data_IF_113498849023
#
_entry.id   IF_113498849023
#
_cell.length_a   1.000
_cell.length_b   1.000
_cell.length_c   1.000
_cell.angle_alpha   90.00
_cell.angle_beta   90.00
_cell.angle_gamma   90.00
#
_symmetry.space_group_name_H-M   'P 1'
#
loop_
_entity.id
_entity.type
_entity.pdbx_description
1 polymer ?
#
# COMPACT_ATOMS: atom_id res chain seq x y z
N UNK A 1 3.20 36.43 0.70
CA UNK A 1 1.64 35.48 -0.28
C UNK A 1 1.57 34.40 0.31
N UNK A 2 2.40 33.36 0.68
CA UNK A 2 2.21 31.94 1.34
C UNK A 2 1.49 31.69 2.79
N UNK A 3 2.17 32.65 3.62
CA UNK A 3 1.48 33.22 4.86
C UNK A 3 0.33 33.69 5.05
N UNK A 4 0.29 34.71 4.01
CA UNK A 4 -1.27 35.43 3.79
C UNK A 4 -1.95 33.72 3.44
N UNK A 5 -1.83 32.91 2.23
CA UNK A 5 -2.86 32.34 2.41
C UNK A 5 -2.82 31.44 2.99
N UNK A 6 -2.20 31.14 4.29
CA UNK A 6 -2.42 29.85 5.24
C UNK A 6 -2.96 30.78 6.36
N UNK A 7 -2.84 31.86 6.32
CA UNK A 7 -3.94 32.95 7.94
C UNK A 7 -5.09 33.22 7.10
N UNK A 8 -5.72 33.17 5.84
CA UNK A 8 -7.20 33.17 5.07
C UNK A 8 -7.23 31.65 5.19
N UNK A 9 -6.39 30.64 5.41
CA UNK A 9 -7.39 29.14 5.49
C UNK A 9 -7.73 28.90 7.04
N UNK A 10 -7.01 29.54 7.78
CA UNK A 10 -6.69 29.68 9.11
C UNK A 10 -8.49 30.18 9.61
N UNK A 11 -8.88 30.99 8.74
CA UNK A 11 -9.85 31.75 8.98
C UNK A 11 -10.93 31.12 8.12
N UNK A 12 -10.95 30.31 7.90
CA UNK A 12 -12.19 29.33 6.50
C UNK A 12 -12.07 30.60 5.64
N UNK A 13 -11.41 31.20 5.35
CA UNK A 13 -11.89 32.45 4.11
C UNK A 13 -11.97 31.54 2.55
N UNK A 14 -10.71 30.89 2.46
CA UNK A 14 -10.44 29.73 1.36
C UNK A 14 -11.63 28.78 0.92
N UNK A 15 -12.05 28.54 0.07
CA UNK A 15 -12.64 27.51 -0.72
C UNK A 15 -12.28 26.21 -0.29
N UNK A 16 -13.22 24.75 -0.63
CA UNK A 16 -12.35 23.89 -0.18
C UNK A 16 -11.73 23.30 -1.38
N UNK A 17 -11.78 23.92 -2.63
CA UNK A 17 -11.03 23.91 -4.08
C UNK A 17 -9.78 24.64 -3.92
N UNK A 18 -9.55 25.58 -3.25
CA UNK A 18 -8.76 26.47 -3.19
C UNK A 18 -7.68 26.09 -2.08
N UNK A 19 -7.74 25.45 -0.99
CA UNK A 19 -7.12 24.67 0.02
C UNK A 19 -6.58 23.53 -0.56
N UNK A 20 -7.69 22.87 -1.61
CA UNK A 20 -6.78 21.46 -2.27
C UNK A 20 -5.56 21.80 -3.34
N UNK A 21 -6.21 23.09 -4.05
CA UNK A 21 -5.21 23.44 -5.32
C UNK A 21 -3.82 23.82 -4.21
N UNK A 22 -4.11 24.45 -3.46
CA UNK A 22 -2.57 25.12 -2.68
C UNK A 22 -1.78 23.50 -1.91
N UNK A 23 -2.65 22.81 -1.43
CA UNK A 23 -1.90 21.53 -0.91
C UNK A 23 -1.25 20.82 -2.29
N UNK A 24 -1.92 20.60 -3.30
CA UNK A 24 -1.44 20.48 -4.95
C UNK A 24 -0.34 20.69 -4.72
N UNK A 25 -0.25 21.99 -5.22
CA UNK A 25 0.98 23.02 -6.20
C UNK A 25 1.81 22.57 -5.43
N UNK A 26 1.73 23.00 -3.82
CA UNK A 26 3.26 23.01 -2.89
C UNK A 26 3.44 21.55 -3.03
N UNK A 27 2.92 20.90 -3.15
CA UNK A 27 3.19 19.01 -3.51
C UNK A 27 4.34 19.15 -4.70
N UNK A 28 3.31 19.54 -5.44
CA UNK A 28 4.28 19.85 -6.86
C UNK A 28 5.59 20.59 -7.28
N UNK A 29 5.51 21.76 -6.49
CA UNK A 29 6.66 22.67 -6.29
C UNK A 29 8.22 21.84 -5.80
N UNK A 30 7.46 20.92 -4.64
CA UNK A 30 8.55 19.92 -4.11
C UNK A 30 9.28 19.19 -5.01
N UNK A 31 8.45 18.47 -5.79
CA UNK A 31 8.46 17.17 -6.22
C UNK A 31 9.14 17.53 -7.68
N UNK A 32 8.88 18.93 -8.30
CA UNK A 32 9.73 19.81 -9.42
C UNK A 32 11.15 20.04 -8.60
N UNK A 33 11.64 20.38 -7.81
CA UNK A 33 12.67 20.57 -7.04
C UNK A 33 12.57 22.34 -6.94
N UNK A 34 11.49 23.26 -7.11
CA UNK A 34 11.42 24.33 -6.38
C UNK A 34 11.49 25.18 -5.54
N UNK A 35 10.68 23.87 -4.37
CA UNK A 35 10.56 24.28 -3.27
C UNK A 35 11.29 23.04 -2.34
N UNK A 36 11.14 23.17 -0.70
CA UNK A 36 11.61 22.29 0.10
C UNK A 36 10.59 21.39 0.79
N UNK A 37 10.97 19.89 1.11
CA UNK A 37 10.23 19.25 1.68
C UNK A 37 9.80 19.93 3.15
N UNK A 38 10.93 20.28 3.84
CA UNK A 38 10.70 20.92 4.86
C UNK A 38 9.16 22.18 4.97
N UNK A 39 9.32 22.72 3.35
CA UNK A 39 8.47 24.07 3.58
C UNK A 39 7.00 23.34 3.36
N UNK A 40 7.16 22.31 2.48
CA UNK A 40 5.80 21.35 2.38
C UNK A 40 5.21 20.87 3.77
N UNK A 41 5.90 20.02 4.97
CA UNK A 41 5.65 19.78 6.23
C UNK A 41 5.58 21.45 7.08
N UNK A 42 5.86 22.06 6.89
CA UNK A 42 5.99 23.31 7.41
C UNK A 42 4.31 24.16 6.84
N UNK A 43 3.76 23.51 5.61
CA UNK A 43 2.54 24.43 5.24
C UNK A 43 1.62 23.47 5.75
N UNK A 44 1.83 22.16 5.83
CA UNK A 44 0.89 20.99 6.73
C UNK A 44 0.79 21.74 8.05
N UNK A 45 1.73 21.59 8.41
CA UNK A 45 1.61 22.26 10.10
C UNK A 45 0.97 23.38 10.18
N UNK A 46 1.30 24.42 9.96
CA UNK A 46 0.81 25.65 9.94
C UNK A 46 -0.61 26.04 9.58
N UNK A 47 -1.21 24.79 8.44
CA UNK A 47 -2.19 25.34 7.68
C UNK A 47 -3.43 24.26 7.89
N UNK A 48 -2.88 22.61 7.91
CA UNK A 48 -3.95 22.09 7.93
C UNK A 48 -4.06 20.85 8.72
N UNK A 49 -3.54 20.77 9.47
CA UNK A 49 -3.16 20.10 10.93
C UNK A 49 -4.61 20.03 11.62
N UNK A 50 -5.41 21.06 11.62
CA UNK A 50 -7.20 21.45 11.80
C UNK A 50 -7.86 21.63 10.83
N UNK A 51 -7.35 21.22 10.16
CA UNK A 51 -8.53 21.04 8.34
C UNK A 51 -9.58 20.29 8.50
N UNK A 52 -10.82 21.29 7.86
CA UNK A 52 -12.23 20.39 8.20
C UNK A 52 -12.58 19.20 7.93
N UNK A 53 -13.59 18.36 8.17
CA UNK A 53 -13.39 16.81 7.61
C UNK A 53 -13.72 16.22 5.97
N UNK A 54 -12.96 17.72 5.26
CA UNK A 54 -13.72 17.59 4.05
C UNK A 54 -12.69 16.40 3.10
N UNK A 55 -13.26 15.64 2.61
CA UNK A 55 -12.75 14.26 2.11
C UNK A 55 -11.61 14.59 0.98
N UNK A 56 -12.10 15.25 -0.16
CA UNK A 56 -11.65 16.07 -1.33
C UNK A 56 -10.13 16.42 -0.60
N UNK A 57 -9.96 17.07 -0.04
CA UNK A 57 -8.49 17.62 1.05
C UNK A 57 -7.79 16.68 1.40
N UNK A 58 -8.28 15.94 2.43
CA UNK A 58 -7.60 15.19 3.06
C UNK A 58 -7.18 13.74 2.17
N UNK A 59 -7.74 13.29 1.30
CA UNK A 59 -7.82 12.63 0.36
C UNK A 59 -6.25 13.23 -0.20
N UNK A 60 -5.96 13.97 -0.50
CA UNK A 60 -4.63 14.70 -1.78
C UNK A 60 -3.27 14.86 -0.21
N UNK A 61 -3.41 15.13 0.24
CA UNK A 61 -2.91 15.12 1.77
C UNK A 61 -1.94 14.03 1.68
N UNK A 62 -3.10 13.20 2.50
CA UNK A 62 -2.71 11.63 2.45
C UNK A 62 -2.19 10.77 1.52
N UNK A 63 -2.14 10.98 0.25
CA UNK A 63 -1.55 10.72 -0.59
C UNK A 63 0.32 10.58 -0.66
N UNK A 64 -0.26 12.48 -0.60
CA UNK A 64 1.21 13.12 -0.69
C UNK A 64 2.18 12.59 0.71
N UNK A 65 1.20 12.32 1.62
CA UNK A 65 2.17 12.01 2.78
C UNK A 65 2.58 10.06 2.43
N UNK A 66 1.79 9.56 1.71
CA UNK A 66 2.42 8.02 1.46
C UNK A 66 3.55 8.41 0.30
N UNK A 67 3.30 9.03 -0.23
CA UNK A 67 4.16 9.27 -1.54
C UNK A 67 5.70 10.11 -0.89
N UNK A 68 5.76 10.39 0.20
CA UNK A 68 6.72 11.19 0.69
C UNK A 68 7.17 9.99 1.65
N UNK A 69 6.33 9.21 2.02
CA UNK A 69 7.31 7.94 2.94
C UNK A 69 7.93 6.93 1.95
N UNK A 70 7.28 6.67 0.74
CA UNK A 70 7.92 6.27 0.26
C UNK A 70 9.22 6.42 -0.45
N UNK A 71 9.93 8.28 -0.30
CA UNK A 71 10.69 8.77 -0.54
C UNK A 71 11.70 8.23 0.60
N UNK A 72 11.52 8.73 1.97
CA UNK A 72 12.30 8.78 3.42
C UNK A 72 12.32 7.35 3.54
N UNK A 73 12.12 6.33 3.52
CA UNK A 73 12.08 5.20 4.07
C UNK A 73 13.57 4.14 3.50
N UNK A 74 14.06 5.39 3.04
CA UNK A 74 15.71 5.00 2.49
C UNK A 74 16.78 5.82 3.43
N UNK A 75 16.03 6.51 4.36
CA UNK A 75 17.10 6.58 5.30
C UNK A 75 16.26 6.52 6.51
N UNK A 76 16.43 5.78 7.11
CA UNK A 76 16.21 4.39 8.08
C UNK A 76 16.12 5.91 9.78
N UNK A 77 16.48 6.77 10.11
CA UNK A 77 16.61 8.17 10.69
C UNK A 77 15.74 8.66 10.30
N UNK A 78 15.33 9.31 9.21
CA UNK A 78 14.44 9.75 8.65
C UNK A 78 13.44 9.73 8.52
N UNK A 79 13.42 8.36 8.16
CA UNK A 79 11.75 7.73 8.48
C UNK A 79 11.19 7.57 9.86
N UNK A 80 12.11 6.99 10.93
CA UNK A 80 12.31 7.12 12.42
C UNK A 80 10.83 8.35 12.67
N UNK A 81 12.08 9.99 12.36
CA UNK A 81 11.11 11.21 12.71
C UNK A 81 9.65 11.25 11.94
N UNK A 82 9.91 11.02 10.50
CA UNK A 82 8.63 11.29 10.09
C UNK A 82 7.66 10.55 10.04
N UNK A 83 7.29 8.97 10.93
CA UNK A 83 6.46 8.33 11.75
C UNK A 83 5.84 9.11 12.96
N UNK A 84 6.86 9.65 13.66
CA UNK A 84 6.32 10.89 14.31
C UNK A 84 5.54 12.11 13.92
N UNK A 85 5.94 12.33 13.06
CA UNK A 85 5.47 13.26 11.99
C UNK A 85 3.78 13.02 11.67
N UNK A 86 3.56 11.88 11.40
CA UNK A 86 2.34 11.58 11.04
C UNK A 86 1.63 11.05 11.83
N UNK A 87 2.49 10.57 12.62
CA UNK A 87 1.01 10.42 14.39
C UNK A 87 0.48 11.88 14.73
N UNK A 88 1.80 13.07 14.96
CA UNK A 88 1.31 14.08 15.39
C UNK A 88 0.08 14.61 14.97
N UNK A 89 0.53 15.23 13.25
CA UNK A 89 -0.01 15.79 11.64
C UNK A 89 -1.65 15.12 12.30
N UNK A 90 -1.77 13.70 12.33
CA UNK A 90 -3.15 13.36 12.25
C UNK A 90 -3.87 13.38 13.67
N UNK A 91 -3.18 13.60 14.68
CA UNK A 91 -3.86 13.81 16.12
C UNK A 91 -5.10 14.42 16.19
N UNK A 92 -5.14 15.43 15.80
CA UNK A 92 -6.70 16.31 15.75
C UNK A 92 -7.57 15.37 15.09
N UNK A 93 -7.23 14.99 13.76
CA UNK A 93 -8.64 14.46 12.68
C UNK A 93 -8.91 13.35 13.45
N UNK A 94 -7.93 12.04 14.22
CA UNK A 94 -8.11 11.13 14.43
C UNK A 94 -9.14 11.42 15.62
N UNK A 95 -8.91 12.34 17.10
CA UNK A 95 -9.72 12.64 18.28
C UNK A 95 -10.97 12.86 17.51
N UNK A 96 -11.42 13.53 16.67
CA UNK A 96 -12.93 13.29 15.58
C UNK A 96 -13.43 12.60 15.43
N UNK A 97 -12.77 11.56 14.18
CA UNK A 97 -13.58 10.68 13.32
C UNK A 97 -13.53 9.51 14.31
N UNK A 98 -12.07 8.97 14.82
CA UNK A 98 -12.09 7.60 15.44
C UNK A 98 -11.93 6.82 15.25
N UNK A 99 -12.00 5.51 15.80
CA UNK A 99 -11.76 3.98 14.96
C UNK A 99 -12.97 3.44 14.44
N UNK A 100 -14.35 3.71 15.26
CA UNK A 100 -15.35 2.69 15.32
C UNK A 100 -16.30 4.17 14.45
N UNK A 101 -16.93 3.41 13.55
CA UNK A 101 -18.33 4.83 12.96
C UNK A 101 -18.84 4.97 14.33
N UNK A 102 -19.65 5.98 13.37
CA UNK A 102 -21.05 6.82 14.73
C UNK A 102 -21.82 6.55 13.63
N UNK A 103 -23.26 6.49 14.11
CA UNK A 103 -24.38 6.06 14.06
C UNK A 103 -24.83 7.16 12.51
N UNK A 104 -24.08 8.64 12.75
CA UNK A 104 -25.00 10.03 11.97
C UNK A 104 -23.48 10.38 10.93
N UNK A 105 -22.27 8.77 10.72
CA UNK A 105 -21.33 9.17 9.98
C UNK A 105 -21.69 9.87 8.92
N UNK A 106 -21.45 10.86 7.61
CA UNK A 106 -21.50 10.90 6.38
C UNK A 106 -20.73 9.45 6.01
N UNK A 107 -20.74 9.27 4.55
CA UNK A 107 -20.22 7.88 3.53
C UNK A 107 -18.34 8.82 3.41
N UNK A 108 -18.51 10.37 3.17
CA UNK A 108 -17.55 11.06 3.12
C UNK A 108 -16.72 10.42 4.31
N UNK A 109 -16.92 10.52 4.99
CA UNK A 109 -16.14 10.72 6.82
C UNK A 109 -15.70 8.88 6.95
N UNK A 110 -16.70 8.17 6.75
CA UNK A 110 -16.50 6.43 6.77
C UNK A 110 -15.11 6.31 5.69
N UNK A 111 -14.93 6.95 4.14
CA UNK A 111 -13.85 6.72 3.64
C UNK A 111 -12.46 7.54 4.35
N UNK A 112 -12.73 8.88 4.73
CA UNK A 112 -12.12 9.43 5.58
C UNK A 112 -10.96 8.96 6.45
N UNK A 113 -11.72 8.18 7.52
CA UNK A 113 -11.70 7.01 8.46
C UNK A 113 -11.13 5.89 8.18
N UNK A 114 -11.12 5.22 6.85
CA UNK A 114 -10.48 4.10 6.39
C UNK A 114 -9.09 4.58 5.58
N UNK A 115 -8.57 5.98 4.73
CA UNK A 115 -7.34 6.35 4.54
C UNK A 115 -6.40 6.86 6.23
N UNK A 116 -7.37 7.52 7.17
CA UNK A 116 -6.97 7.77 8.54
C UNK A 116 -6.01 6.69 9.15
N UNK A 117 -6.39 5.29 8.91
CA UNK A 117 -6.34 4.14 10.16
C UNK A 117 -5.38 3.45 9.07
N UNK A 118 -5.52 3.43 8.06
CA UNK A 118 -4.10 2.93 7.59
C UNK A 118 -2.68 3.89 7.34
N UNK A 119 -2.71 4.94 7.02
CA UNK A 119 -1.85 5.87 7.36
C UNK A 119 -1.03 5.91 9.01
N UNK A 120 -2.21 5.37 9.69
CA UNK A 120 -1.70 5.53 11.70
C UNK A 120 -1.33 4.27 11.84
N UNK A 121 -1.90 3.41 11.46
CA UNK A 121 -1.87 2.24 11.22
C UNK A 121 -0.15 1.38 10.84
N UNK A 122 -0.47 1.75 9.55
CA UNK A 122 0.84 1.40 9.18
C UNK A 122 2.10 2.73 9.03
N UNK A 123 1.85 3.98 8.01
CA UNK A 123 3.49 4.52 8.40
C UNK A 123 3.40 5.11 10.01
N UNK A 124 2.47 5.24 10.82
CA UNK A 124 2.65 5.74 12.18
C UNK A 124 2.78 4.32 13.03
N UNK A 125 2.45 3.17 12.54
CA UNK A 125 3.04 2.20 13.57
C UNK A 125 2.51 2.09 14.83
N UNK A 126 0.81 2.65 14.98
CA UNK A 126 -0.08 3.24 16.31
C UNK A 126 -0.06 1.67 17.04
N UNK A 127 0.13 1.46 17.99
CA UNK A 127 0.16 0.24 18.73
C UNK A 127 -1.14 -0.41 18.94
N UNK A 128 -1.95 0.82 19.00
CA UNK A 128 -3.61 0.76 19.58
C UNK A 128 -4.66 0.33 18.38
N UNK A 129 -4.32 1.56 17.30
CA UNK A 129 -4.63 0.88 15.89
C UNK A 129 -4.55 -0.24 15.63
N UNK A 130 -3.18 -0.89 15.17
CA UNK A 130 -2.82 -2.60 15.42
C UNK A 130 -3.50 -3.04 16.06
N UNK A 131 -3.61 -2.99 17.34
CA UNK A 131 -4.71 -4.18 18.30
C UNK A 131 -5.69 -4.24 17.87
N UNK A 132 -6.55 -2.84 17.76
CA UNK A 132 -8.25 -3.18 17.46
C UNK A 132 -8.14 -3.71 16.08
N UNK A 133 -7.06 -3.40 14.59
CA UNK A 133 -7.63 -3.99 13.88
C UNK A 133 -7.32 -5.52 13.81
N UNK A 134 -6.71 -5.84 14.83
CA UNK A 134 -6.57 -7.35 14.97
C UNK A 134 -7.59 -7.94 15.83
N UNK A 135 -8.54 -7.42 16.42
CA UNK A 135 -9.73 -7.62 17.35
C UNK A 135 -10.72 -7.84 15.77
N UNK A 136 -10.66 -6.59 15.17
CA UNK A 136 -11.43 -6.87 14.17
C UNK A 136 -11.25 -7.71 12.87
N UNK A 137 -10.56 -7.71 12.84
CA UNK A 137 -10.40 -9.03 11.99
C UNK A 137 -10.90 -10.31 12.44
N UNK A 138 -11.19 -10.41 13.24
CA UNK A 138 -11.58 -12.12 14.56
C UNK A 138 -13.07 -11.53 14.49
N UNK A 139 -13.52 -10.33 14.09
CA UNK A 139 -14.97 -10.19 14.12
C UNK A 139 -15.00 -10.50 12.75
N UNK A 140 -14.50 -10.16 11.70
CA UNK A 140 -14.80 -10.77 10.11
C UNK A 140 -14.82 -11.81 10.45
N UNK A 141 -13.70 -12.65 10.97
CA UNK A 141 -13.82 -14.05 10.92
C UNK A 141 -14.54 -15.00 11.30
N UNK A 142 -15.45 -14.27 12.50
CA UNK A 142 -16.36 -14.89 12.81
C UNK A 142 -17.97 -14.40 12.58
N UNK A 143 -18.30 -13.48 11.75
CA UNK A 143 -19.31 -13.03 10.73
C UNK A 143 -19.20 -12.71 9.13
N UNK A 144 -19.55 -13.74 8.56
CA UNK A 144 -19.34 -13.27 7.18
C UNK A 144 -20.44 -11.93 6.83
N UNK A 145 -21.72 -12.09 7.34
CA UNK A 145 -22.56 -11.05 7.05
C UNK A 145 -21.78 -9.23 7.09
N UNK A 146 -20.89 -9.58 8.20
CA UNK A 146 -20.13 -8.00 8.02
C UNK A 146 -19.07 -7.94 6.93
N UNK A 147 -19.25 -6.74 6.24
CA UNK A 147 -18.72 -6.09 5.38
C UNK A 147 -17.03 -5.74 5.54
N UNK A 148 -16.17 -6.48 4.79
CA UNK A 148 -14.41 -6.68 5.50
C UNK A 148 -14.03 -5.26 4.78
N UNK A 149 -13.61 -4.47 5.20
CA UNK A 149 -13.16 -3.21 5.28
C UNK A 149 -11.32 -3.59 4.58
N UNK A 150 -11.00 -3.03 3.43
CA UNK A 150 -9.51 -3.16 3.06
C UNK A 150 -8.76 -2.59 4.30
N UNK A 151 -8.87 -1.38 4.57
CA UNK A 151 -7.74 -0.85 5.97
C UNK A 151 -7.43 -2.10 6.93
N UNK A 152 -8.42 -2.40 7.52
CA UNK A 152 -8.22 -3.51 8.25
C UNK A 152 -7.28 -4.72 8.01
N UNK A 153 -7.69 -5.18 7.26
CA UNK A 153 -6.54 -5.98 6.29
C UNK A 153 -5.30 -5.74 6.23
N UNK A 154 -4.68 -4.05 5.93
CA UNK A 154 -3.70 -3.68 5.44
C UNK A 154 -3.03 -4.17 6.71
N UNK A 155 -3.74 -3.06 7.73
CA UNK A 155 -2.89 -2.65 9.06
C UNK A 155 -2.38 -4.00 9.83
N UNK A 156 -3.38 -4.57 9.51
CA UNK A 156 -2.69 -6.31 10.14
C UNK A 156 -1.76 -7.02 9.06
N UNK A 157 -1.50 -7.26 7.65
CA UNK A 157 -0.82 -7.41 7.02
C UNK A 157 0.62 -6.57 7.15
N UNK A 158 0.48 -5.53 7.47
CA UNK A 158 1.53 -4.79 7.40
C UNK A 158 2.57 -5.05 9.13
N UNK A 159 1.92 -5.43 9.70
CA UNK A 159 2.46 -6.24 11.16
C UNK A 159 2.23 -7.44 11.38
N UNK A 160 2.01 -8.18 10.38
CA UNK A 160 1.41 -9.76 10.15
C UNK A 160 2.62 -10.55 11.05
N UNK A 161 2.08 -11.16 11.84
CA UNK A 161 2.57 -12.45 12.12
C UNK A 161 2.18 -13.96 11.24
N UNK A 162 3.03 -14.89 11.60
CA UNK A 162 2.46 -16.11 11.10
C UNK A 162 1.14 -16.65 10.76
N UNK A 163 0.51 -16.01 11.93
CA UNK A 163 -1.04 -16.63 12.52
C UNK A 163 -1.46 -15.47 11.83
N UNK A 164 -1.01 -14.00 11.74
CA UNK A 164 -2.15 -12.85 11.35
C UNK A 164 -2.53 -13.14 9.63
N UNK A 165 -0.97 -13.66 8.89
CA UNK A 165 -1.19 -14.12 7.72
C UNK A 165 -2.52 -15.23 7.35
N UNK A 166 -2.12 -16.22 8.14
CA UNK A 166 -3.22 -17.43 8.14
C UNK A 166 -4.59 -17.22 8.52
N UNK A 167 -5.15 -15.85 9.23
CA UNK A 167 -6.25 -15.49 9.47
C UNK A 167 -6.61 -14.50 8.67
N UNK A 168 -5.72 -13.90 7.62
CA UNK A 168 -6.30 -13.00 6.53
C UNK A 168 -6.52 -13.70 5.18
N UNK A 169 -5.74 -14.68 4.79
CA UNK A 169 -5.61 -15.84 3.96
C UNK A 169 -7.22 -16.47 4.41
N UNK A 170 -7.71 -17.25 5.39
CA UNK A 170 -8.54 -17.79 5.84
C UNK A 170 -9.80 -16.94 5.36
N UNK A 171 -9.80 -15.39 5.88
CA UNK A 171 -10.89 -14.72 5.55
C UNK A 171 -11.07 -14.38 4.28
N UNK A 172 -9.93 -14.36 3.38
CA UNK A 172 -10.54 -13.86 2.25
C UNK A 172 -10.86 -15.75 1.81
N UNK A 173 -10.88 -16.63 1.89
CA UNK A 173 -11.07 -18.22 1.40
C UNK A 173 -12.71 -17.83 1.94
N UNK A 174 -13.10 -17.68 3.19
CA UNK A 174 -14.59 -17.66 3.42
C UNK A 174 -15.42 -16.83 3.00
N UNK A 175 -15.35 -15.79 2.41
CA UNK A 175 -15.47 -14.41 1.82
C UNK A 175 -16.60 -14.69 0.32
N UNK A 176 -17.75 -14.90 0.44
CA UNK A 176 -18.44 -14.82 -0.48
C UNK A 176 -18.59 -14.34 -1.94
N UNK A 177 -18.75 -12.84 -1.44
CA UNK A 177 -18.75 -11.80 -2.56
C UNK A 177 -17.32 -11.45 -3.08
N UNK A 178 -17.25 -11.55 -4.44
CA UNK A 178 -15.87 -10.97 -5.50
C UNK A 178 -15.61 -9.62 -4.51
N UNK A 179 -16.12 -9.19 -4.27
CA UNK A 179 -15.83 -7.14 -3.33
C UNK A 179 -15.32 -7.72 -2.69
N UNK A 180 -15.27 -8.57 -1.40
CA UNK A 180 -14.86 -8.71 -0.14
C UNK A 180 -13.77 -9.24 -0.27
N UNK A 181 -13.81 -10.54 -1.07
CA UNK A 181 -12.08 -11.17 -1.54
C UNK A 181 -11.28 -10.19 -2.09
N UNK A 182 -12.01 -9.60 -2.75
CA UNK A 182 -11.18 -8.06 -3.51
C UNK A 182 -10.18 -7.36 -2.57
N UNK A 183 -11.34 -6.67 -1.52
CA UNK A 183 -10.41 -5.68 -0.47
C UNK A 183 -9.55 -6.98 0.17
N UNK A 184 -9.92 -7.47 0.66
CA UNK A 184 -9.05 -8.32 1.41
C UNK A 184 -7.52 -8.62 0.62
N UNK A 185 -7.63 -9.24 -0.73
CA UNK A 185 -6.55 -9.19 -1.48
C UNK A 185 -5.71 -7.83 -1.82
N UNK A 186 -6.39 -6.72 -1.43
CA UNK A 186 -5.81 -5.44 -1.46
C UNK A 186 -5.02 -5.52 -0.41
N UNK A 187 -5.41 -5.81 0.84
CA UNK A 187 -5.07 -5.71 2.52
C UNK A 187 -3.77 -6.51 2.60
N UNK A 188 -4.16 -8.07 1.80
CA UNK A 188 -2.89 -8.90 2.18
C UNK A 188 -1.47 -8.28 1.08
N UNK A 189 -1.52 -7.74 0.25
CA UNK A 189 -0.48 -6.68 -0.22
C UNK A 189 0.49 -5.81 0.57
N UNK A 190 -0.29 -5.71 1.64
CA UNK A 190 0.68 -4.48 2.73
C UNK A 190 1.98 -5.14 3.52
N UNK A 191 1.89 -6.37 3.39
CA UNK A 191 2.84 -7.46 4.30
C UNK A 191 4.00 -6.85 3.86
N UNK A 192 5.16 -7.20 4.90
CA UNK A 192 6.55 -6.54 5.18
C UNK A 192 7.21 -7.65 5.07
N UNK A 193 7.34 -8.45 5.52
CA UNK A 193 7.77 -9.46 6.15
C UNK A 193 8.28 -10.19 4.61
N UNK A 194 9.70 -10.61 3.97
CA UNK A 194 9.81 -11.20 2.69
C UNK A 194 9.05 -12.57 2.57
N UNK A 195 9.58 -13.63 3.61
CA UNK A 195 8.67 -14.72 3.35
C UNK A 195 7.08 -14.52 3.07
N UNK A 196 6.59 -13.98 3.86
CA UNK A 196 5.03 -13.36 3.68
C UNK A 196 5.16 -12.89 2.36
N UNK A 197 5.79 -11.48 1.84
CA UNK A 197 5.79 -11.04 0.86
C UNK A 197 5.66 -12.39 -0.81
N UNK A 198 6.57 -13.71 -0.67
CA UNK A 198 6.65 -14.60 -1.35
C UNK A 198 5.01 -15.25 -1.42
N UNK A 199 5.10 -15.53 0.00
CA UNK A 199 3.89 -16.42 -0.04
C UNK A 199 2.41 -15.22 -0.97
N UNK A 200 2.63 -14.24 -0.86
CA UNK A 200 1.67 -13.62 -1.48
C UNK A 200 1.63 -13.43 -2.33
N UNK A 201 2.65 -12.91 -3.12
CA UNK A 201 2.77 -13.52 -4.28
C UNK A 201 2.19 -14.07 -5.29
N UNK A 202 2.75 -15.26 -4.59
CA UNK A 202 2.36 -16.55 -5.01
C UNK A 202 1.18 -16.77 -5.00
N UNK A 203 -0.01 -16.46 -4.37
CA UNK A 203 -1.51 -16.34 -4.14
C UNK A 203 -1.80 -15.66 -4.96
N UNK A 204 -1.47 -14.77 -5.43
CA UNK A 204 -1.94 -13.62 -6.51
C UNK A 204 -0.95 -14.36 -8.06
N UNK A 205 -0.10 -15.21 -8.20
CA UNK A 205 0.12 -15.55 -9.36
C UNK A 205 -0.34 -15.63 -10.83
N UNK A 206 0.31 -15.07 -11.65
CA UNK A 206 -0.55 -15.64 -13.22
C UNK A 206 -1.25 -16.84 -13.28
N UNK A 207 -0.62 -18.08 -12.74
CA UNK A 207 -1.37 -19.60 -12.70
C UNK A 207 -2.40 -19.63 -12.26
N UNK A 208 -3.11 -18.42 -11.36
CA UNK A 208 -4.27 -18.31 -10.34
C UNK A 208 -5.11 -17.57 -10.91
N UNK A 209 -6.10 -18.44 -11.26
CA UNK A 209 -7.98 -17.71 -11.76
C UNK A 209 -8.70 -17.16 -10.86
N UNK A 210 -8.03 -17.45 -9.72
CA UNK A 210 -9.22 -16.36 -8.83
C UNK A 210 -9.72 -14.78 -8.97
N UNK A 211 -8.13 -13.79 -9.50
CA UNK A 211 -8.04 -12.82 -9.40
C UNK A 211 -8.22 -12.63 -11.03
N UNK A 212 -8.83 -11.68 -11.83
CA UNK A 212 -8.79 -11.33 -13.28
C UNK A 212 -7.49 -9.91 -13.03
N UNK A 213 -6.91 -10.33 -14.43
CA UNK A 213 -5.83 -9.66 -15.42
C UNK A 213 -6.20 -8.47 -14.63
N UNK A 214 -7.25 -7.90 -15.12
CA UNK A 214 -7.14 -6.13 -14.69
C UNK A 214 -7.27 -5.89 -12.88
N UNK A 215 -7.49 -6.73 -12.46
CA UNK A 215 -7.70 -6.77 -10.95
C UNK A 215 -6.35 -6.91 -10.32
N UNK A 216 -5.66 -7.65 -10.80
CA UNK A 216 -4.77 -7.67 -10.35
C UNK A 216 -3.31 -6.45 -9.99
N UNK A 217 -4.01 -5.23 -10.82
CA UNK A 217 -3.02 -3.98 -10.69
C UNK A 217 -3.17 -3.48 -9.23
N UNK A 218 -4.64 -3.34 -9.31
CA UNK A 218 -4.86 -2.88 -7.69
C UNK A 218 -4.79 -3.41 -6.38
N UNK A 219 -4.90 -5.33 -6.36
CA UNK A 219 -4.47 -5.55 -5.40
C UNK A 219 -3.02 -5.65 -5.23
N UNK A 220 -2.08 -5.47 -6.08
CA UNK A 220 -0.68 -5.36 -6.06
C UNK A 220 -0.36 -3.79 -5.46
N UNK A 221 -0.78 -3.10 -5.37
CA UNK A 221 -0.85 -1.56 -4.87
C UNK A 221 -0.15 -1.59 -3.47
N UNK A 222 -0.48 -2.06 -2.96
CA UNK A 222 0.15 -2.38 -1.46
C UNK A 222 1.81 -2.84 -1.49
N UNK A 223 2.04 -3.87 -1.80
CA UNK A 223 3.50 -3.66 -2.14
C UNK A 223 4.17 -2.58 -2.78
N UNK A 224 4.09 -1.94 -3.40
CA UNK A 224 4.63 -0.34 -4.51
C UNK A 224 4.75 0.49 -2.84
N UNK A 225 3.85 0.83 -1.77
CA UNK A 225 4.02 1.25 -1.15
C UNK A 225 5.13 1.02 0.19
N UNK A 226 5.84 -0.08 0.23
CA UNK A 226 7.15 0.26 0.93
C UNK A 226 8.20 -0.55 0.10
N UNK A 227 9.52 -0.10 0.77
CA UNK A 227 11.03 -0.27 0.06
C UNK A 227 11.35 -2.17 -0.27
N UNK A 228 10.94 -2.58 0.59
CA UNK A 228 11.03 -4.42 0.57
C UNK A 228 10.07 -4.60 -0.45
N UNK A 229 8.32 -4.40 -0.28
CA UNK A 229 7.49 -4.85 -1.16
C UNK A 229 7.92 -4.60 -2.55
N UNK A 230 8.42 -3.53 -2.89
CA UNK A 230 8.51 -3.02 -4.32
C UNK A 230 9.64 -3.69 -4.69
N UNK A 231 11.02 -4.06 -3.77
CA UNK A 231 11.84 -4.93 -4.51
C UNK A 231 11.67 -6.38 -4.74
N UNK A 232 10.42 -6.79 -4.31
CA UNK A 232 10.13 -8.23 -4.19
C UNK A 232 9.02 -8.76 -5.20
N UNK A 233 7.88 -7.30 -5.33
CA UNK A 233 7.07 -7.61 -6.26
C UNK A 233 7.58 -6.97 -7.90
N UNK A 234 8.32 -6.09 -7.95
CA UNK A 234 9.23 -6.11 -9.30
C UNK A 234 10.17 -7.27 -9.97
N UNK A 235 10.73 -7.56 -8.95
CA UNK A 235 11.87 -8.87 -9.09
C UNK A 235 10.52 -10.60 -9.48
N UNK A 236 9.47 -10.25 -8.96
CA UNK A 236 8.65 -11.02 -9.62
C UNK A 236 8.09 -10.45 -11.03
N UNK A 237 7.70 -9.78 -11.58
CA UNK A 237 7.49 -9.11 -12.75
C UNK A 237 8.72 -9.49 -13.74
N UNK A 238 9.88 -8.81 -13.44
CA UNK A 238 11.09 -9.34 -14.26
C UNK A 238 11.08 -10.99 -14.24
N UNK A 239 11.32 -11.56 -13.30
CA UNK A 239 11.21 -13.41 -13.25
C UNK A 239 10.24 -13.66 -14.35
N UNK A 240 8.52 -13.47 -14.30
CA UNK A 240 7.82 -13.91 -14.78
C UNK A 240 7.15 -12.96 -16.20
N UNK A 241 7.73 -12.04 -16.87
CA UNK A 241 7.90 -11.26 -17.64
C UNK A 241 7.54 -11.84 -19.06
N UNK A 242 8.25 -12.82 -19.79
CA UNK A 242 7.88 -13.39 -20.61
C UNK A 242 6.13 -14.11 -20.49
N UNK A 243 5.48 -14.62 -19.18
CA UNK A 243 4.98 -15.24 -18.95
C UNK A 243 3.61 -14.22 -19.13
N UNK A 244 3.77 -13.08 -18.33
CA UNK A 244 3.03 -11.72 -18.14
C UNK A 244 2.43 -11.16 -19.74
N UNK A 245 3.96 -11.17 -20.68
CA UNK A 245 3.63 -10.57 -21.79
C UNK A 245 2.96 -11.29 -22.86
N UNK A 246 3.01 -12.70 -22.79
CA UNK A 246 2.31 -13.76 -23.24
C UNK A 246 0.57 -13.72 -23.07
N UNK A 247 0.50 -13.18 -21.99
CA UNK A 247 -1.50 -13.41 -21.41
C UNK A 247 -1.91 -11.76 -21.48
N UNK A 248 -1.16 -10.76 -21.99
CA UNK A 248 -1.51 -9.38 -21.84
C UNK A 248 -0.97 -8.75 -22.68
N UNK A 249 -2.15 -7.51 -23.16
CA UNK A 249 -1.91 -6.78 -23.63
C UNK A 249 -0.42 -5.59 -23.57
N UNK A 250 -0.43 -4.74 -24.91
CA UNK A 250 0.86 -3.80 -24.88
C UNK A 250 0.10 -2.29 -23.93
N UNK A 251 -1.38 -2.07 -23.29
CA UNK A 251 -1.86 -0.85 -22.56
C UNK A 251 -1.84 -1.73 -21.32
N UNK A 252 -2.15 -3.09 -21.09
CA UNK A 252 -1.98 -3.72 -19.64
C UNK A 252 -0.81 -3.58 -19.02
N UNK A 253 0.42 -3.70 -20.09
CA UNK A 253 1.73 -3.87 -19.45
C UNK A 253 2.23 -2.32 -19.27
N UNK A 254 1.83 -1.32 -20.46
CA UNK A 254 2.11 -0.21 -20.21
C UNK A 254 1.76 0.41 -18.34
N UNK A 255 -0.06 0.23 -18.30
CA UNK A 255 -0.45 0.39 -16.69
C UNK A 255 0.71 -0.43 -15.90
N UNK A 256 0.74 -1.86 -16.20
CA UNK A 256 1.14 -2.59 -15.43
C UNK A 256 2.98 -2.00 -14.75
N UNK A 257 3.54 -1.65 -15.53
CA UNK A 257 4.81 -0.78 -15.29
C UNK A 257 4.86 0.64 -14.72
N UNK A 258 3.89 1.29 -15.22
CA UNK A 258 3.76 2.75 -14.44
C UNK A 258 3.37 2.50 -13.25
N UNK A 259 2.13 1.84 -12.56
CA UNK A 259 1.37 1.94 -11.73
C UNK A 259 2.34 1.31 -10.63
N UNK A 260 3.67 0.32 -10.70
CA UNK A 260 3.96 -0.65 -10.23
C UNK A 260 5.81 -0.31 -9.59
N UNK A 261 6.40 0.23 -10.59
CA UNK A 261 7.73 0.98 -10.76
C UNK A 261 7.97 2.19 -10.10
N UNK A 262 7.26 3.11 -10.23
CA UNK A 262 7.01 4.99 -9.89
C UNK A 262 7.76 4.91 -9.03
N UNK A 263 7.94 4.20 -7.77
CA UNK A 263 8.22 4.74 -6.40
C UNK A 263 9.47 4.81 -6.00
N UNK A 264 10.68 4.30 -6.36
CA UNK A 264 12.35 3.91 -5.96
C UNK A 264 12.76 5.23 -6.14
N UNK A 265 13.39 5.57 -5.24
CA UNK A 265 14.27 6.82 -4.77
C UNK A 265 15.88 6.33 -4.55
N UNK A 266 16.91 5.69 -5.80
CA UNK A 266 18.11 5.72 -5.63
C UNK A 266 18.57 5.75 -7.29
N UNK A 267 19.83 6.23 -7.38
CA UNK A 267 20.15 6.02 -8.66
C UNK A 267 20.04 4.40 -9.06
N UNK A 268 21.08 3.47 -8.44
CA UNK A 268 21.17 2.16 -8.76
C UNK A 268 19.59 1.68 -9.44
N UNK A 269 18.47 1.70 -8.49
CA UNK A 269 17.28 1.26 -9.22
C UNK A 269 16.62 2.01 -10.73
N UNK A 270 17.35 3.32 -10.96
CA UNK A 270 16.82 3.85 -11.61
C UNK A 270 17.62 3.04 -12.82
N UNK A 271 18.97 2.66 -12.84
CA UNK A 271 20.08 1.80 -13.61
C UNK A 271 19.64 0.44 -13.78
N UNK A 272 18.75 -0.27 -13.16
CA UNK A 272 18.34 -1.59 -13.33
C UNK A 272 16.70 -1.43 -13.81
N UNK A 273 16.29 -0.22 -13.61
CA UNK A 273 15.03 -0.39 -14.37
C UNK A 273 15.63 0.02 -15.85
N UNK A 274 16.04 0.95 -16.79
CA UNK A 274 16.95 1.20 -17.86
C UNK A 274 17.22 0.05 -18.56
N UNK A 275 17.91 -0.99 -17.66
CA UNK A 275 18.86 -2.33 -17.81
C UNK A 275 17.65 -3.53 -18.17
N UNK A 276 16.28 -2.74 -17.63
CA UNK A 276 15.51 -4.19 -17.79
C UNK A 276 14.64 -4.00 -19.01
N UNK A 277 14.29 -2.42 -18.99
CA UNK A 277 13.53 -2.62 -20.58
C UNK A 277 13.88 -2.14 -21.59
N UNK A 278 15.32 -1.46 -21.26
CA UNK A 278 15.92 -0.61 -22.88
C UNK A 278 16.82 -1.37 -23.18
N UNK A 279 17.13 -2.46 -22.35
CA UNK A 279 18.10 -3.59 -23.32
C UNK A 279 17.22 -4.34 -23.95
N UNK A 280 18.35 -4.83 -25.62
CA UNK A 280 17.63 -6.19 -26.25
C UNK A 280 17.26 -7.25 -25.72
N UNK A 281 17.79 -7.56 -24.86
CA UNK A 281 17.68 -8.92 -24.33
C UNK A 281 17.49 -8.57 -22.90
N UNK A 282 16.19 -9.16 -22.80
CA UNK A 282 15.41 -9.04 -21.46
C UNK A 282 16.29 -10.01 -20.28
N UNK A 283 16.42 -9.53 -19.08
CA UNK A 283 16.97 -10.18 -18.11
C UNK A 283 17.20 -11.78 -18.28
N UNK A 284 16.30 -12.32 -18.16
CA UNK A 284 15.78 -13.43 -18.63
C UNK A 284 16.35 -14.41 -19.81
N UNK A 285 17.01 -13.39 -20.79
CA UNK A 285 17.94 -14.46 -21.80
C UNK A 285 19.37 -14.10 -21.70
N UNK A 286 19.89 -12.78 -20.79
CA UNK A 286 21.16 -13.06 -20.41
C UNK A 286 21.94 -14.00 -19.28
N UNK A 287 20.34 -14.22 -18.38
CA UNK A 287 20.82 -14.95 -17.70
C UNK A 287 20.48 -16.88 -18.40
N UNK A 288 19.92 -16.93 -19.23
CA UNK A 288 19.60 -18.36 -20.18
C UNK A 288 20.99 -18.19 -20.87
N UNK A 289 21.42 -17.59 -21.61
CA UNK A 289 23.11 -17.33 -22.30
C UNK A 289 24.25 -17.81 -21.37
N UNK A 290 23.76 -16.99 -20.09
CA UNK A 290 24.90 -17.31 -18.90
C UNK A 290 24.94 -19.06 -18.43
N UNK A 291 23.80 -19.15 -18.44
CA UNK A 291 23.51 -20.72 -17.71
C UNK A 291 23.21 -21.81 -19.03
N UNK A 292 23.70 -21.27 -20.70
CA UNK A 292 24.06 -22.15 -21.37
C UNK A 292 25.61 -22.28 -21.76
N UNK A 293 26.38 -21.55 -20.88
CA UNK A 293 27.71 -22.04 -21.04
C UNK A 293 28.70 -23.04 -19.85
N UNK A 294 27.59 -23.67 -19.19
CA UNK A 294 27.50 -24.39 -18.00
C UNK A 294 26.73 -25.58 -17.81
N UNK A 295 27.47 -26.74 -18.22
CA UNK A 295 25.99 -28.57 -18.16
C UNK A 295 25.28 -28.81 -16.67
N UNK A 296 24.59 -28.33 -16.34
CA UNK A 296 23.97 -28.78 -15.20
C UNK A 296 22.65 -28.44 -15.16
N UNK A 297 22.12 -29.51 -14.61
CA UNK A 297 20.77 -30.30 -14.31
C UNK A 297 19.21 -29.42 -14.12
N UNK A 298 18.03 -29.55 -14.58
CA UNK A 298 17.19 -28.68 -13.69
C UNK A 298 16.61 -29.11 -12.21
N UNK A 299 16.61 -28.56 -11.02
CA UNK A 299 15.89 -28.69 -9.94
C UNK A 299 15.01 -27.00 -9.73
N UNK A 300 13.83 -27.53 -10.15
CA UNK A 300 12.41 -28.40 -9.49
C UNK A 300 12.86 -27.99 -7.62
N UNK A 301 11.84 -27.43 -7.14
CA UNK A 301 11.30 -27.06 -5.73
C UNK A 301 12.09 -27.08 -4.54
N UNK A 302 12.41 -25.71 -4.24
CA UNK A 302 12.78 -25.41 -3.38
C UNK A 302 12.40 -26.43 -1.77
N UNK A 303 12.14 -27.28 -1.79
CA UNK A 303 12.41 -27.79 -0.08
C UNK A 303 13.17 -27.90 0.73
N UNK A 304 13.01 -27.03 1.94
CA UNK A 304 14.08 -26.90 3.13
C UNK A 304 13.79 -29.00 3.42
N UNK A 305 15.14 -29.34 3.44
CA UNK A 305 15.71 -29.92 4.77
C UNK A 305 17.60 -30.16 4.76
N UNK A 306 17.83 -30.29 5.45
CA UNK A 306 19.05 -30.79 6.63
C UNK A 306 20.16 -31.89 5.91
N UNK A 307 21.16 -31.80 5.51
CA UNK A 307 22.26 -32.30 5.94
C UNK A 307 22.22 -33.94 5.40
N UNK A 308 23.84 -33.92 4.57
CA UNK A 308 24.20 -35.60 4.30
C UNK A 308 23.80 -36.50 3.41
N UNK A 309 24.46 -37.05 2.44
CA UNK A 309 25.68 -37.69 2.27
C UNK A 309 25.73 -38.28 0.75
N UNK A 310 27.07 -38.01 0.20
CA UNK A 310 27.37 -38.15 -0.96
C UNK A 310 27.65 -39.85 -1.76
N UNK A 311 26.24 -40.68 -2.15
CA UNK A 311 26.99 -42.06 -2.62
C UNK A 311 25.79 -42.72 -3.76
N UNK A 312 25.24 -41.95 -4.35
CA UNK A 312 24.17 -42.41 -5.43
C UNK A 312 24.52 -41.72 -6.64
N UNK A 313 25.61 -40.84 -7.30
CA UNK A 313 25.51 -40.56 -8.62
C UNK A 313 26.41 -40.94 -9.66
N UNK A 314 26.28 -42.33 -9.34
CA UNK A 314 27.21 -43.40 -10.74
C UNK A 314 26.17 -44.20 -11.16
N UNK A 315 24.89 -44.11 -11.50
CA UNK A 315 24.40 -44.83 -12.50
C UNK A 315 23.28 -44.12 -12.99
N UNK A 316 23.72 -43.79 -14.64
CA UNK A 316 22.41 -44.15 -15.95
C UNK A 316 23.29 -43.27 -16.88
N UNK A 317 22.66 -43.72 -18.18
CA UNK A 317 23.45 -43.40 -19.11
C UNK A 317 22.32 -42.78 -20.02
N UNK A 318 23.55 -41.56 -21.01
CA UNK A 318 22.15 -40.49 -22.17
C UNK A 318 21.96 -41.35 -23.32
N UNK A 319 20.77 -41.44 -23.48
CA UNK A 319 20.53 -41.98 -24.91
C UNK A 319 18.70 -41.67 -25.04
N UNK A 320 18.60 -40.82 -26.24
CA UNK A 320 16.90 -41.23 -26.69
C UNK A 320 15.84 -39.66 -25.98
N UNK A 321 16.39 -38.51 -26.38
CA UNK A 321 15.39 -37.33 -26.50
C UNK A 321 15.30 -36.72 -27.95
N UNK A 322 13.95 -36.68 -28.97
CA UNK A 322 14.07 -36.09 -30.10
C UNK A 322 14.79 -34.72 -30.33
N UNK A 323 15.40 -34.48 -31.39
CA UNK A 323 15.69 -33.33 -31.95
C UNK A 323 14.45 -31.86 -31.85
N UNK A 324 14.76 -30.99 -31.31
CA UNK A 324 14.01 -29.85 -31.25
C UNK A 324 13.30 -29.11 -32.80
N UNK A 325 12.23 -29.18 -32.92
CA UNK A 325 11.81 -28.44 -33.54
C UNK A 325 11.99 -26.98 -33.43
N UNK A 326 12.86 -26.43 -34.18
CA UNK A 326 12.94 -25.17 -34.31
C UNK A 326 11.55 -24.41 -35.11
N UNK A 327 10.72 -24.14 -34.39
CA UNK A 327 9.98 -23.32 -35.10
C UNK A 327 9.02 -22.28 -33.92
N UNK A 328 9.07 -21.22 -33.31
CA UNK A 328 8.24 -19.97 -33.20
C UNK A 328 9.10 -18.82 -32.52
N UNK A 329 8.96 -17.51 -33.32
CA UNK A 329 9.41 -16.88 -33.15
C UNK A 329 9.71 -16.41 -31.61
N UNK A 330 10.41 -15.95 -31.26
CA UNK A 330 10.98 -15.41 -30.40
C UNK A 330 10.64 -13.80 -29.61
N UNK A 331 8.92 -13.82 -29.48
CA UNK A 331 8.51 -12.25 -28.92
C UNK A 331 9.56 -12.02 -27.78
N UNK A 332 10.91 -12.05 -27.46
CA UNK A 332 11.43 -11.04 -26.55
C UNK A 332 11.32 -9.60 -26.78
N UNK A 333 10.65 -8.79 -27.09
CA UNK A 333 10.34 -7.43 -27.36
C UNK A 333 9.37 -6.94 -26.43
N UNK A 334 9.88 -6.09 -25.29
CA UNK A 334 9.27 -5.01 -24.85
C UNK A 334 8.51 -4.07 -25.70
N UNK A 335 7.21 -3.75 -25.39
CA UNK A 335 6.62 -2.51 -26.24
C UNK A 335 7.37 -1.50 -26.49
N UNK A 336 7.16 -1.06 -27.35
CA UNK A 336 7.95 0.73 -27.43
C UNK A 336 7.13 1.33 -26.44
N UNK A 337 5.74 1.23 -26.26
CA UNK A 337 5.13 2.19 -25.08
C UNK A 337 5.96 2.18 -23.53
N UNK A 338 6.05 0.61 -23.08
CA UNK A 338 6.75 -0.09 -21.90
C UNK A 338 7.80 0.70 -21.88
N UNK A 339 8.93 0.99 -22.81
CA UNK A 339 10.37 1.20 -23.14
C UNK A 339 10.09 2.90 -22.72
N UNK A 340 9.10 3.65 -23.56
CA UNK A 340 8.80 5.07 -23.25
C UNK A 340 8.38 5.44 -21.43
N UNK A 341 7.33 4.67 -21.12
CA UNK A 341 7.29 4.67 -19.50
C UNK A 341 8.52 4.09 -18.51
N UNK A 342 9.37 3.18 -19.30
CA UNK A 342 10.46 2.71 -18.26
C UNK A 342 11.20 3.90 -18.37
N UNK A 343 11.61 4.67 -19.36
CA UNK A 343 12.36 5.89 -19.08
C UNK A 343 11.91 6.67 -18.47
N UNK A 344 10.76 7.57 -18.14
CA UNK A 344 9.89 8.44 -17.37
C UNK A 344 10.11 7.57 -16.04
N UNK A 345 9.49 6.81 -15.49
CA UNK A 345 10.52 6.18 -14.48
C UNK A 345 11.47 6.08 -13.70
N UNK A 346 12.57 5.86 -14.78
CA UNK A 346 14.17 5.75 -14.67
C UNK A 346 14.19 7.30 -14.35
N UNK A 347 14.26 8.07 -14.83
CA UNK A 347 14.05 9.81 -14.81
C UNK A 347 13.99 9.98 -13.65
N UNK A 348 12.35 9.68 -13.09
CA UNK A 348 11.92 10.12 -12.10
C UNK A 348 12.24 9.71 -10.75
N UNK A 349 12.83 8.25 -11.21
CA UNK A 349 13.58 7.64 -9.55
C UNK A 349 14.68 8.51 -9.19
N UNK A 350 15.76 9.18 -10.64
CA UNK A 350 17.01 10.00 -10.42
C UNK A 350 16.36 10.90 -9.41
N UNK A 351 15.02 12.06 -10.05
CA UNK A 351 14.46 13.03 -9.56
C UNK A 351 14.16 12.92 -7.55
N UNK A 352 13.60 11.73 -7.83
CA UNK A 352 13.47 11.62 -6.50
C UNK A 352 14.58 11.09 -5.57
N UNK A 353 15.90 10.40 -5.89
CA UNK A 353 16.84 10.36 -5.73
C UNK A 353 17.39 11.83 -5.34
N UNK A 354 17.52 12.66 -6.06
CA UNK A 354 18.33 14.00 -6.07
C UNK A 354 17.71 14.67 -5.08
N UNK A 355 16.54 14.87 -4.69
CA UNK A 355 15.21 15.31 -3.81
C UNK A 355 15.63 15.02 -2.40
N UNK A 356 15.39 13.82 -2.24
CA UNK A 356 16.31 13.05 -0.90
C UNK A 356 17.43 13.99 -0.71
N UNK A 357 18.42 13.43 -1.29
CA UNK A 357 19.76 13.82 -0.82
C UNK A 357 19.97 15.71 -0.66
N UNK A 358 19.01 16.47 -1.25
CA UNK A 358 18.87 17.63 -1.54
C UNK A 358 18.87 17.98 -0.31
N UNK A 359 17.27 17.31 0.23
CA UNK A 359 16.71 17.75 1.40
C UNK A 359 17.06 17.42 2.65
N UNK A 360 17.34 16.60 2.86
CA UNK A 360 18.45 15.65 3.76
C UNK A 360 18.54 15.87 5.08
N UNK A 361 19.76 16.75 5.22
CA UNK A 361 19.95 17.76 6.05
C UNK A 361 19.54 19.24 6.75
N UNK A 362 18.37 19.34 6.40
CA UNK A 362 17.03 20.71 6.30
C UNK A 362 16.28 19.92 7.16
N UNK A 363 15.72 18.57 6.18
CA UNK A 363 14.90 17.74 7.17
C UNK A 363 15.19 17.61 8.51
N UNK A 364 16.38 16.59 8.36
CA UNK A 364 17.18 16.33 9.70
C UNK A 364 17.03 17.21 11.08
N UNK A 365 17.37 18.80 10.72
CA UNK A 365 17.25 19.73 11.13
C UNK A 365 15.65 20.42 11.67
N UNK A 366 15.15 20.00 10.82
CA UNK A 366 13.59 20.50 10.98
C UNK A 366 12.99 19.49 12.18
N UNK A 367 13.00 17.74 11.78
CA UNK A 367 12.38 17.44 12.72
C UNK A 367 13.41 17.44 13.99
N UNK A 368 14.50 17.52 14.32
CA UNK A 368 15.31 18.09 15.45
C UNK A 368 14.70 19.56 15.96
N UNK A 369 14.23 20.25 15.27
CA UNK A 369 14.50 21.31 16.12
C UNK A 369 13.45 21.80 16.37
N UNK A 370 12.96 22.80 18.15
CA UNK A 370 12.03 22.52 19.18
C UNK A 370 10.34 22.51 18.56
N UNK A 371 10.61 23.28 16.86
CA UNK A 371 9.07 24.06 16.07
C UNK A 371 8.47 22.41 15.87
N UNK A 372 9.05 21.62 16.20
CA UNK A 372 8.56 20.19 15.89
C UNK A 372 8.62 19.72 17.21
N UNK A 373 7.37 19.66 17.73
CA UNK A 373 7.79 18.73 19.47
C UNK A 373 8.33 17.41 18.77
N UNK A 374 8.66 16.96 19.16
CA UNK A 374 8.99 15.51 19.27
C UNK A 374 9.21 15.43 20.85
N UNK A 375 7.84 14.42 20.87
CA UNK A 375 7.58 14.28 22.21
C UNK A 375 8.99 12.83 22.35
N UNK A 376 9.42 13.73 23.51
CA UNK A 376 10.93 13.27 24.08
C UNK A 376 10.98 11.51 24.44
N UNK A 377 11.89 11.00 24.13
CA UNK A 377 11.94 9.60 24.48
C UNK A 377 11.65 8.80 25.58
N UNK A 378 10.99 9.66 26.78
CA UNK A 378 10.75 9.36 27.74
C UNK A 378 8.83 8.13 27.98
N UNK A 379 8.34 8.89 26.69
CA UNK A 379 7.06 8.05 26.89
C UNK A 379 6.96 6.67 26.21
N UNK A 380 7.11 5.99 27.17
CA UNK A 380 6.94 4.54 26.53
C UNK A 380 5.92 3.95 25.60
N UNK A 381 5.70 3.29 24.41
CA UNK A 381 5.20 3.43 23.09
C UNK A 381 3.55 2.69 23.39
N UNK A 382 2.80 3.41 24.26
CA UNK A 382 1.77 2.94 24.61
C UNK A 382 0.55 3.86 25.29
N UNK A 383 0.74 4.99 24.95
CA UNK A 383 -0.35 6.19 24.91
C UNK A 383 -0.32 7.55 23.70
N UNK A 384 0.31 7.19 22.85
CA UNK A 384 0.40 8.69 22.15
C UNK A 384 -0.64 9.41 21.40
N UNK A 385 -1.89 8.41 21.36
CA UNK A 385 -3.30 9.04 20.45
C UNK A 385 -4.40 9.42 21.73
N UNK A 386 -3.50 8.74 23.52
CA UNK A 386 -4.39 8.13 24.41
C UNK A 386 -3.90 9.65 25.73
N UNK A 387 -3.41 10.33 25.63
CA UNK A 387 -3.32 11.83 26.46
C UNK A 387 -4.26 12.25 26.02
N UNK A 388 -5.78 12.41 26.58
CA UNK A 388 -6.46 13.27 26.60
C UNK A 388 -8.21 11.94 26.41
N UNK A 389 -9.19 11.85 27.50
CA UNK A 389 -10.76 11.49 27.72
C UNK A 389 -10.98 10.20 27.93
N UNK A 390 -10.11 9.49 28.98
CA UNK A 390 -10.99 8.31 29.17
C UNK A 390 -11.91 8.48 30.28
N UNK A 391 -13.02 9.07 29.77
CA UNK A 391 -13.73 8.93 30.22
C UNK A 391 -15.44 9.04 29.60
N UNK A 392 -15.80 7.71 29.33
CA UNK A 392 -16.80 6.81 29.03
C UNK A 392 -16.97 5.92 28.41
N UNK A 393 -15.98 4.70 28.49
CA UNK A 393 -16.09 3.10 28.57
C UNK A 393 -15.78 2.71 29.28
N UNK A 394 -17.08 2.51 30.93
CA UNK A 394 -17.47 1.54 32.24
C UNK A 394 -18.77 0.94 32.20
N UNK A 395 -19.77 2.17 30.54
CA UNK A 395 -21.02 1.90 31.13
C UNK A 395 -21.94 0.66 30.72
N UNK A 396 -21.29 0.05 29.73
CA UNK A 396 -22.21 -0.90 28.01
C UNK A 396 -21.96 -2.36 28.25
N UNK A 397 -20.88 -2.88 29.41
CA UNK A 397 -21.01 -4.26 29.56
C UNK A 397 -22.56 -4.59 30.54
N UNK A 398 -23.01 -3.95 31.13
CA UNK A 398 -24.02 -4.87 31.74
C UNK A 398 -25.45 -4.10 31.80
N UNK A 399 -26.27 -4.70 30.49
CA UNK A 399 -27.82 -4.71 31.21
C UNK A 399 -27.99 -4.97 28.96
N UNK A 400 -28.62 -6.18 28.94
CA UNK A 400 -30.00 -6.62 28.91
C UNK A 400 -30.42 -7.95 28.83
N UNK A 401 -30.21 -8.56 29.87
CA UNK A 401 -31.45 -9.92 29.54
C UNK A 401 -32.73 -9.11 30.41
N UNK A 402 -33.80 -8.91 29.67
CA UNK A 402 -34.94 -8.97 29.95
C UNK A 402 -36.06 -8.73 28.68
N UNK A 403 -37.04 -9.99 28.36
CA UNK A 403 -37.95 -9.96 27.43
C UNK A 403 -38.86 -8.49 27.72
N UNK A 404 -39.61 -7.91 26.27
CA UNK A 404 -40.48 -7.53 26.16
C UNK A 404 -41.48 -7.77 24.59
N UNK A 405 -42.55 -7.84 25.17
CA UNK A 405 -43.66 -8.88 23.70
C UNK A 405 -43.93 -7.41 22.55
N UNK A 406 -44.22 -8.18 21.42
CA UNK A 406 -44.93 -7.52 20.53
C UNK A 406 -45.82 -6.40 20.67
N UNK A 407 -45.97 -5.66 19.54
CA UNK A 407 -47.07 -5.18 19.26
C UNK A 407 -47.39 -5.00 17.25
N UNK A 408 -47.76 -5.67 16.65
CA UNK A 408 -47.95 -5.31 15.03
C UNK A 408 -49.01 -4.87 14.81
N UNK A 409 -48.75 -3.64 13.96
CA UNK A 409 -49.46 -3.24 13.34
C UNK A 409 -49.42 -3.38 12.20
N UNK A 410 -50.30 -3.79 11.39
CA UNK A 410 -50.45 -3.55 10.17
C UNK A 410 -50.82 -2.93 8.98
N UNK A 411 -50.33 -1.84 8.27
CA UNK A 411 -50.66 -1.25 7.13
C UNK A 411 -49.71 -1.10 5.86
N UNK A 412 -50.39 -1.83 4.77
CA UNK A 412 -50.12 -1.80 3.38
C UNK A 412 -48.57 -1.20 2.68
N UNK A 413 -48.55 -1.17 1.75
CA UNK A 413 -47.50 -1.96 0.64
C UNK A 413 -47.57 -0.86 -0.42
N UNK A 414 -47.02 -0.15 -1.17
CA UNK A 414 -46.46 0.66 -2.22
C UNK A 414 -45.62 1.47 -1.80
N UNK A 415 -44.29 1.48 -1.96
CA UNK A 415 -43.46 2.32 -2.72
C UNK A 415 -42.26 1.49 -2.78
N UNK A 416 -42.18 1.18 -4.03
CA UNK A 416 -40.80 0.52 -4.12
C UNK A 416 -39.80 0.94 -4.40
N UNK A 417 -38.95 1.13 -3.40
CA UNK A 417 -37.22 1.94 -3.41
C UNK A 417 -36.63 1.09 -3.61
N UNK A 418 -35.47 0.63 -4.61
CA UNK A 418 -34.86 -0.13 -4.97
C UNK A 418 -33.45 -0.53 -3.92
N UNK A 419 -33.19 -2.08 -3.60
CA UNK A 419 -31.80 -2.05 -2.73
C UNK A 419 -30.33 -1.28 -3.30
N UNK A 420 -29.63 -0.60 -2.58
CA UNK A 420 -28.70 0.16 -2.58
C UNK A 420 -27.94 -0.80 -3.25
N UNK A 421 -27.35 -0.93 -4.17
CA UNK A 421 -26.30 -2.17 -5.45
C UNK A 421 -25.44 -0.90 -5.79
N UNK A 422 -23.87 -1.53 -5.54
CA UNK A 422 -23.03 -0.93 -6.32
C UNK A 422 -22.80 0.90 -6.23
N UNK A 423 -21.63 0.77 -5.90
CA UNK A 423 -21.17 2.02 -5.93
C UNK A 423 -19.93 2.52 -5.30
N UNK A 424 -18.45 1.19 -5.03
CA UNK A 424 -17.03 1.36 -4.67
C UNK A 424 -16.48 1.56 -6.18
N UNK A 425 -16.68 1.20 -7.31
CA UNK A 425 -16.33 0.79 -8.49
C UNK A 425 -16.16 2.27 -8.92
N UNK A 426 -15.43 3.18 -8.79
CA UNK A 426 -14.55 4.66 -9.08
C UNK A 426 -13.83 5.39 -8.23
N UNK A 427 -12.44 5.13 -8.26
CA UNK A 427 -11.94 6.38 -7.69
C UNK A 427 -11.14 6.03 -6.40
N UNK A 428 -10.59 4.74 -5.54
CA UNK A 428 -9.87 4.30 -5.19
C UNK A 428 -7.77 4.44 -5.49
N UNK A 429 -7.87 5.08 -6.61
CA UNK A 429 -6.66 6.13 -6.74
C UNK A 429 -5.91 6.87 -6.12
N UNK A 430 -5.32 6.27 -4.95
CA UNK A 430 -3.84 6.60 -4.21
C UNK A 430 -2.64 6.83 -5.25
#
# INVERSE_FOLDING_TARGET
>A
MLEQLIQAMIKQELSTFDRFNLENDMYALVMGGFTSLVDYFNLLLNGYVDEVDDELVWKDIESNIIRIGTLLEYDKQLFDYYRQFVLFFHRTLYQRIGFIPNDNDSIARGRLRCFLLVILGTIGHDPTIVSKSREQLLVYLNDSSVTVLWPICAIVAHHASENDLNNLFKLWEQRPRRDDRLRCAYGLSYVQDPVHIDRVLDFFTLNNNFIRLHERIECYKGFCLSKQGRYYYQRYIENNWLSIRANSNDEYLEALIRETFGYFSTNDEAVRIEEFFLSNETFQQKHQLDQKETPATPCTRIAVHLCLDDHELSTITKSNLPSPILNHHYHSMIPVKVKEVASIISHTTRTRAALLERDRDRLRAFFQSDSFPLLSSTCSASSQILSINTTNVSNLVSTSGTKRKRQIASLNPTSSSPPVRNLLTSDTSV
#
